data_IF_052642051914
#
_entry.id   IF_052642051914
#
_cell.length_a   1.000
_cell.length_b   1.000
_cell.length_c   1.000
_cell.angle_alpha   90.00
_cell.angle_beta   90.00
_cell.angle_gamma   90.00
#
_symmetry.space_group_name_H-M   'P 1'
#
loop_
_entity.id
_entity.type
_entity.pdbx_description
1 polymer ?
#
# COMPACT_ATOMS: atom_id res chain seq x y z
N UNK A 1 1.82 -8.49 -8.02
CA UNK A 1 0.71 -8.71 -9.49
C UNK A 1 -0.65 -8.47 -9.74
N UNK A 2 -1.76 -8.40 -8.22
CA UNK A 2 -2.64 -8.25 -8.53
C UNK A 2 -3.42 -6.80 -9.24
N UNK A 3 -2.68 -5.81 -8.60
CA UNK A 3 -2.25 -4.28 -8.80
C UNK A 3 -2.09 -4.00 -10.41
N UNK A 4 -1.13 -4.56 -10.87
CA UNK A 4 -1.01 -4.85 -12.49
C UNK A 4 -1.87 -5.75 -13.24
N UNK A 5 -2.71 -6.33 -12.85
CA UNK A 5 -3.49 -6.60 -13.87
C UNK A 5 -4.91 -5.90 -13.49
N UNK A 6 -4.95 -5.37 -12.16
CA UNK A 6 -6.11 -4.10 -12.46
C UNK A 6 -5.70 -2.95 -12.79
N UNK A 7 -4.53 -2.32 -13.13
CA UNK A 7 -4.13 -1.53 -14.01
C UNK A 7 -4.18 -1.97 -15.38
N UNK A 8 -4.13 -3.15 -15.77
CA UNK A 8 -4.46 -3.71 -17.43
C UNK A 8 -5.60 -3.32 -17.69
N UNK A 9 -6.40 -3.86 -16.82
CA UNK A 9 -7.99 -3.85 -16.77
C UNK A 9 -8.28 -2.13 -17.01
N UNK A 10 -7.84 -1.52 -16.71
CA UNK A 10 -8.40 -0.09 -16.79
C UNK A 10 -7.98 0.62 -18.03
N UNK A 11 -6.38 0.07 -18.19
CA UNK A 11 -6.21 0.68 -19.48
C UNK A 11 -7.00 0.51 -20.84
N UNK A 12 -6.91 -0.94 -20.85
CA UNK A 12 -7.90 -1.78 -21.92
C UNK A 12 -9.11 -1.11 -21.82
N UNK A 13 -9.86 -0.99 -20.79
CA UNK A 13 -11.22 0.10 -20.46
C UNK A 13 -11.32 1.11 -21.20
N UNK A 14 -9.55 2.11 -21.65
CA UNK A 14 -9.91 3.06 -21.92
C UNK A 14 -10.02 3.69 -23.28
N UNK A 15 -9.06 1.91 -24.00
CA UNK A 15 -9.04 2.08 -25.52
C UNK A 15 -10.44 1.82 -26.22
N UNK A 16 -11.53 0.97 -25.41
CA UNK A 16 -12.79 0.87 -26.27
C UNK A 16 -13.76 2.47 -26.01
N UNK A 17 -13.95 2.69 -27.29
CA UNK A 17 -14.81 3.88 -27.81
C UNK A 17 -15.96 4.21 -27.47
N UNK A 18 -16.66 2.45 -28.06
CA UNK A 18 -18.34 2.60 -27.69
C UNK A 18 -18.98 2.33 -26.59
N UNK A 19 -19.49 2.98 -25.81
CA UNK A 19 -20.26 2.38 -24.36
C UNK A 19 -21.07 1.35 -24.54
N UNK A 20 -21.69 1.05 -25.36
CA UNK A 20 -22.39 -0.51 -25.37
C UNK A 20 -21.12 -1.20 -25.33
N UNK A 21 -20.31 -1.42 -26.19
CA UNK A 21 -19.09 -2.43 -26.06
C UNK A 21 -18.47 -2.73 -24.91
N UNK A 22 -18.20 -1.35 -24.19
CA UNK A 22 -17.36 -1.10 -23.03
C UNK A 22 -18.35 -1.71 -21.50
N UNK A 23 -19.71 -1.79 -21.93
CA UNK A 23 -20.35 -2.12 -20.80
C UNK A 23 -20.36 -3.61 -20.96
N UNK A 24 -20.70 -3.99 -22.07
CA UNK A 24 -20.68 -5.71 -22.02
C UNK A 24 -18.84 -6.55 -22.10
N UNK A 25 -17.96 -5.75 -22.10
CA UNK A 25 -16.55 -6.44 -22.38
C UNK A 25 -16.00 -6.01 -21.15
N UNK A 26 -16.03 -4.91 -20.07
CA UNK A 26 -15.34 -4.55 -19.08
C UNK A 26 -15.88 -5.54 -17.90
N UNK A 27 -16.69 -6.00 -17.50
CA UNK A 27 -17.32 -6.81 -16.64
C UNK A 27 -16.42 -8.31 -17.22
N UNK A 28 -16.87 -8.96 -18.33
CA UNK A 28 -15.41 -9.97 -18.71
C UNK A 28 -14.05 -9.90 -18.65
N UNK A 29 -13.62 -8.94 -19.12
CA UNK A 29 -12.68 -8.44 -18.68
C UNK A 29 -11.77 -8.24 -17.02
N UNK A 30 -12.71 -7.87 -16.48
CA UNK A 30 -12.39 -7.97 -15.26
C UNK A 30 -12.57 -9.09 -14.36
N UNK A 31 -13.26 -10.01 -15.01
CA UNK A 31 -13.35 -11.34 -14.18
C UNK A 31 -12.11 -11.97 -14.69
N UNK A 32 -11.74 -12.34 -15.43
CA UNK A 32 -10.56 -13.01 -16.68
C UNK A 32 -9.03 -12.36 -16.06
N UNK A 33 -8.96 -10.76 -15.90
CA UNK A 33 -7.67 -9.98 -15.48
C UNK A 33 -7.79 -10.91 -13.72
N UNK A 34 -8.76 -10.46 -12.67
CA UNK A 34 -8.92 -11.02 -11.82
C UNK A 34 -8.36 -12.73 -11.30
N UNK A 35 -9.13 -13.36 -11.99
CA UNK A 35 -8.64 -14.59 -11.91
C UNK A 35 -7.52 -15.03 -12.60
N UNK A 36 -6.75 -14.26 -13.46
CA UNK A 36 -5.98 -14.34 -13.67
C UNK A 36 -4.59 -13.88 -12.27
N UNK A 37 -4.79 -12.59 -12.18
CA UNK A 37 -4.08 -12.28 -10.41
C UNK A 37 -3.97 -13.46 -9.62
N UNK A 38 -5.34 -14.26 -9.47
CA UNK A 38 -5.26 -15.40 -8.21
C UNK A 38 -4.35 -16.23 -8.60
N UNK A 39 -4.39 -16.78 -9.65
CA UNK A 39 -4.15 -17.74 -10.43
C UNK A 39 -2.08 -17.97 -10.50
N UNK A 40 -1.89 -16.59 -10.26
CA UNK A 40 -0.55 -16.00 -10.59
C UNK A 40 -0.10 -16.19 -8.86
N UNK A 41 -0.95 -15.99 -7.89
CA UNK A 41 -0.60 -15.73 -6.67
C UNK A 41 -0.31 -17.39 -6.27
N UNK A 42 -1.03 -18.29 -6.66
CA UNK A 42 -1.17 -19.51 -6.11
C UNK A 42 -0.21 -20.30 -7.07
N UNK A 43 0.21 -20.33 -7.94
CA UNK A 43 1.07 -20.54 -8.84
C UNK A 43 2.60 -20.47 -7.47
N UNK A 44 2.83 -18.94 -6.88
CA UNK A 44 3.94 -18.59 -6.46
C UNK A 44 3.61 -19.18 -5.46
N UNK A 45 2.81 -18.99 -4.58
CA UNK A 45 2.28 -19.87 -3.39
C UNK A 45 2.69 -21.54 -3.26
N UNK A 46 2.48 -22.01 -4.32
CA UNK A 46 2.35 -23.54 -4.74
C UNK A 46 4.25 -23.96 -4.85
N UNK A 47 4.60 -23.05 -5.92
CA UNK A 47 6.22 -23.51 -6.08
C UNK A 47 7.04 -23.29 -5.05
N UNK A 48 6.64 -22.35 -3.62
CA UNK A 48 7.56 -22.60 -2.86
C UNK A 48 6.83 -22.86 -1.70
N UNK A 49 8.25 -23.75 -0.73
CA UNK A 49 7.54 -24.29 0.31
C UNK A 49 7.53 -23.15 1.47
N UNK A 50 8.09 -22.34 1.08
CA UNK A 50 7.89 -20.77 1.84
C UNK A 50 6.94 -20.28 1.83
N UNK A 51 5.52 -20.76 1.17
CA UNK A 51 4.00 -20.34 1.05
C UNK A 51 3.24 -20.92 1.26
N UNK A 52 3.61 -22.08 1.80
CA UNK A 52 2.19 -23.26 1.94
C UNK A 52 1.26 -22.88 3.17
N UNK A 53 0.17 -22.72 3.30
CA UNK A 53 -0.79 -21.88 4.05
C UNK A 53 -0.25 -22.42 5.59
N UNK A 54 -0.09 -23.77 6.08
CA UNK A 54 0.14 -24.38 7.42
C UNK A 54 1.47 -23.45 7.84
N UNK A 55 2.47 -22.90 7.08
CA UNK A 55 3.70 -22.37 7.09
C UNK A 55 3.49 -20.73 7.74
N UNK A 56 2.08 -20.48 7.20
CA UNK A 56 2.10 -18.88 7.43
C UNK A 56 1.45 -18.91 8.65
N UNK A 57 0.23 -19.61 9.06
CA UNK A 57 -0.22 -19.10 10.22
C UNK A 57 0.65 -19.62 11.76
N UNK A 58 2.00 -20.57 11.16
CA UNK A 58 2.59 -21.14 12.61
C UNK A 58 3.82 -19.91 12.52
N UNK A 59 4.04 -19.47 11.52
CA UNK A 59 4.70 -17.90 11.50
C UNK A 59 4.39 -17.05 11.89
N UNK A 60 2.83 -16.13 11.22
CA UNK A 60 2.46 -14.98 11.35
C UNK A 60 2.21 -15.05 13.03
N UNK A 61 1.38 -15.87 13.71
CA UNK A 61 1.28 -16.16 15.14
C UNK A 61 2.94 -16.30 16.20
N UNK A 62 4.36 -17.01 15.19
CA UNK A 62 5.26 -16.65 15.91
C UNK A 62 6.04 -15.86 15.43
N UNK A 63 5.56 -15.23 15.02
CA UNK A 63 6.15 -13.03 14.46
C UNK A 63 5.52 -12.78 15.75
N UNK A 64 4.07 -12.45 15.80
CA UNK A 64 3.36 -11.76 16.72
C UNK A 64 3.83 -12.33 18.21
N UNK A 65 4.29 -13.54 18.75
CA UNK A 65 4.53 -13.62 20.26
C UNK A 65 5.52 -13.73 20.44
N UNK A 66 6.74 -13.39 18.87
CA UNK A 66 8.27 -13.61 19.25
C UNK A 66 8.73 -12.00 18.97
N UNK A 67 8.00 -11.02 18.30
CA UNK A 67 8.63 -9.63 18.26
C UNK A 67 7.58 -8.86 19.04
N UNK A 68 6.50 -9.16 19.99
CA UNK A 68 5.51 -8.69 21.27
C UNK A 68 6.81 -8.85 22.14
N UNK A 69 7.21 -10.19 22.24
CA UNK A 69 8.46 -10.13 23.77
C UNK A 69 9.75 -9.77 23.30
N UNK A 70 10.28 -9.30 21.83
CA UNK A 70 11.77 -8.91 21.49
C UNK A 70 11.38 -6.98 21.32
N UNK A 71 9.91 -6.65 21.24
CA UNK A 71 9.30 -5.21 21.66
C UNK A 71 9.88 -5.10 23.12
N UNK A 72 9.55 -5.78 23.86
CA UNK A 72 9.52 -5.47 25.38
C UNK A 72 10.68 -5.62 26.01
N UNK A 73 10.91 -6.76 25.62
CA UNK A 73 12.65 -7.40 26.37
C UNK A 73 13.96 -6.87 25.66
N UNK A 74 14.47 -6.04 24.16
CA UNK A 74 15.57 -5.08 24.02
C UNK A 74 15.51 -3.83 23.52
N UNK A 75 14.41 -3.08 24.37
CA UNK A 75 13.92 -1.69 23.76
C UNK A 75 14.39 -1.20 22.56
N UNK A 76 13.93 -2.27 21.45
CA UNK A 76 13.97 -2.34 20.00
C UNK A 76 13.10 -1.19 19.92
N UNK A 77 12.92 -0.60 19.01
CA UNK A 77 11.95 0.90 18.53
C UNK A 77 11.49 0.21 17.31
N UNK A 78 10.54 -0.98 18.15
CA UNK A 78 9.17 -1.42 17.36
C UNK A 78 7.47 -0.39 17.72
N UNK A 79 6.91 -1.15 17.45
CA UNK A 79 5.65 -0.71 17.20
C UNK A 79 4.24 -1.90 17.46
N UNK A 80 3.44 -1.27 17.74
CA UNK A 80 2.39 -2.01 17.96
C UNK A 80 1.27 -1.79 17.11
N UNK A 81 0.08 -2.33 16.97
CA UNK A 81 -0.97 -2.31 16.20
C UNK A 81 -1.91 -2.34 16.61
N UNK A 82 -1.52 -1.85 18.07
CA UNK A 82 -2.95 -2.38 18.93
C UNK A 82 -3.26 -3.65 19.78
N UNK A 83 -3.80 -3.67 21.04
CA UNK A 83 -4.16 -4.90 21.44
C UNK A 83 -4.79 -5.95 21.02
N UNK A 84 -4.86 -6.90 20.65
CA UNK A 84 -5.09 -8.44 19.86
C UNK A 84 -4.91 -8.08 18.62
N UNK A 85 -4.28 -8.95 17.96
CA UNK A 85 -3.89 -9.31 16.53
C UNK A 85 -4.38 -10.44 16.17
N UNK A 86 -6.04 -10.28 16.43
CA UNK A 86 -6.50 -12.00 15.66
C UNK A 86 -6.03 -12.34 14.37
N UNK A 87 -6.09 -13.34 13.98
CA UNK A 87 -5.12 -14.16 12.92
C UNK A 87 -6.16 -14.28 12.26
N UNK A 88 -8.04 -14.36 12.50
CA UNK A 88 -8.95 -14.43 11.59
C UNK A 88 -8.82 -13.22 10.62
N UNK A 89 -9.34 -13.91 9.34
CA UNK A 89 -9.58 -12.67 8.33
C UNK A 89 -10.02 -11.95 8.85
N UNK A 90 -11.17 -11.73 9.29
CA UNK A 90 -11.98 -10.59 9.99
C UNK A 90 -10.70 -9.63 11.03
N UNK A 91 -10.07 -9.81 11.73
CA UNK A 91 -8.98 -9.70 12.36
C UNK A 91 -7.98 -8.86 12.02
N UNK A 92 -7.29 -9.60 10.35
CA UNK A 92 -6.40 -8.95 9.73
C UNK A 92 -7.22 -7.39 9.16
N UNK A 93 -8.15 -7.81 8.74
CA UNK A 93 -9.01 -6.64 8.11
C UNK A 93 -9.35 -5.59 8.98
N UNK A 94 -9.50 -5.90 9.99
CA UNK A 94 -10.13 -4.43 10.92
C UNK A 94 -8.36 -3.95 11.24
N UNK A 95 -7.73 -4.25 10.97
CA UNK A 95 -6.01 -4.13 11.20
C UNK A 95 -5.10 -3.33 10.18
N UNK A 96 -6.37 -3.73 8.80
CA UNK A 96 -5.93 -2.98 7.55
C UNK A 96 -4.98 -1.77 7.45
N UNK A 97 -6.19 -0.72 8.02
CA UNK A 97 -6.12 0.85 7.80
C UNK A 97 -4.75 1.58 8.43
N UNK A 98 -4.61 0.77 10.00
CA UNK A 98 -3.40 1.29 10.80
C UNK A 98 -1.99 0.52 10.38
N UNK A 99 -2.18 -0.82 9.58
CA UNK A 99 -0.82 -1.32 9.16
C UNK A 99 -0.57 -0.64 7.82
N UNK A 100 -1.81 -0.28 6.99
CA UNK A 100 -1.39 0.79 6.04
C UNK A 100 -0.89 2.23 6.67
N UNK A 101 -1.16 2.77 7.55
CA UNK A 101 -0.76 4.17 7.94
C UNK A 101 1.01 3.73 8.59
N UNK A 102 0.86 2.56 9.50
CA UNK A 102 2.39 1.97 9.28
C UNK A 102 3.07 2.12 8.86
N UNK A 103 2.90 1.34 7.53
CA UNK A 103 3.44 1.23 6.54
C UNK A 103 4.30 1.95 5.37
N UNK A 104 3.53 3.02 5.77
CA UNK A 104 3.72 4.29 4.49
C UNK A 104 3.85 5.61 5.51
N UNK A 105 3.65 5.08 6.59
CA UNK A 105 4.48 7.16 7.16
C UNK A 105 4.95 6.79 8.35
N UNK A 106 5.16 5.63 9.32
CA UNK A 106 5.99 5.64 10.16
C UNK A 106 7.23 4.99 10.20
N UNK A 107 8.30 5.35 10.95
CA UNK A 107 8.18 6.00 12.22
C UNK A 107 7.75 7.63 11.78
N UNK A 108 7.37 8.23 12.65
CA UNK A 108 6.95 9.60 13.06
C UNK A 108 8.48 9.94 13.58
N UNK A 109 8.64 11.39 13.10
CA UNK A 109 9.88 12.33 14.11
C UNK A 109 10.07 12.15 15.57
N UNK A 110 8.72 12.25 16.21
CA UNK A 110 8.69 11.81 17.61
C UNK A 110 8.51 10.46 18.15
N UNK A 111 8.95 9.75 17.21
CA UNK A 111 8.77 7.77 17.64
C UNK A 111 10.71 7.48 17.22
N UNK A 112 11.28 8.51 17.32
CA UNK A 112 12.84 8.33 16.51
C UNK A 112 13.40 8.00 17.99
N UNK A 113 14.20 6.73 18.03
CA UNK A 113 15.12 6.41 19.02
C UNK A 113 16.53 6.19 18.68
N UNK A 114 16.39 5.70 17.66
CA UNK A 114 17.74 5.92 16.85
C UNK A 114 18.22 6.94 16.12
N UNK A 115 19.40 7.71 15.95
CA UNK A 115 19.73 8.60 14.71
C UNK A 115 19.50 8.05 13.45
N UNK A 116 19.89 6.47 13.01
CA UNK A 116 19.85 5.87 11.66
C UNK A 116 17.80 6.08 11.56
N UNK A 117 17.05 6.22 12.19
CA UNK A 117 15.78 6.24 12.07
C UNK A 117 15.33 7.88 11.58
N UNK A 118 16.08 8.41 11.70
CA UNK A 118 15.81 10.31 11.70
C UNK A 118 15.72 10.39 10.43
N UNK A 119 16.72 9.82 9.46
CA UNK A 119 16.60 10.05 8.13
C UNK A 119 15.20 9.86 7.51
N UNK A 120 14.63 8.36 8.05
CA UNK A 120 13.76 7.79 7.50
C UNK A 120 12.39 8.36 7.86
N UNK A 121 12.29 9.05 8.96
CA UNK A 121 11.57 9.25 9.71
C UNK A 121 11.09 11.15 8.94
N UNK A 122 12.00 11.40 8.41
CA UNK A 122 12.14 12.70 8.15
C UNK A 122 11.58 12.73 6.51
N UNK A 123 12.10 11.92 5.77
CA UNK A 123 11.87 11.24 4.80
C UNK A 123 10.02 10.82 4.70
N UNK A 124 9.77 10.07 5.42
CA UNK A 124 8.17 9.74 5.59
C UNK A 124 7.28 11.16 6.11
N UNK A 125 7.87 12.33 6.94
CA UNK A 125 7.53 13.03 7.10
C UNK A 125 7.00 14.00 5.93
N UNK A 126 8.18 13.96 5.30
CA UNK A 126 7.81 15.21 3.56
C UNK A 126 6.96 14.11 2.90
N UNK A 127 6.59 12.56 2.68
CA UNK A 127 5.33 12.04 1.97
C UNK A 127 4.25 12.31 2.70
N UNK A 128 4.58 12.47 4.04
CA UNK A 128 2.86 12.72 4.70
C UNK A 128 2.38 14.23 4.52
N UNK A 129 3.51 15.08 4.59
CA UNK A 129 3.28 16.72 4.49
C UNK A 129 2.40 16.70 3.16
N UNK A 130 3.42 16.35 1.67
CA UNK A 130 3.11 15.94 0.05
C UNK A 130 1.83 15.60 0.59
N UNK A 131 1.28 14.16 0.76
CA UNK A 131 0.06 13.58 0.40
C UNK A 131 -1.02 14.50 1.27
N UNK A 132 -1.19 14.97 2.29
CA UNK A 132 -2.07 16.05 3.02
C UNK A 132 -1.70 17.49 2.20
N UNK A 133 -0.85 17.93 1.98
CA UNK A 133 -1.01 19.31 0.96
C UNK A 133 -1.86 19.14 -0.33
N UNK A 134 -1.18 18.57 -0.86
CA UNK A 134 -2.37 17.76 -2.11
C UNK A 134 -4.02 17.28 -1.83
N UNK A 135 -4.04 16.43 -0.84
CA UNK A 135 -5.32 16.23 -0.38
C UNK A 135 -6.28 17.31 -0.31
N UNK A 136 -5.55 18.29 0.73
CA UNK A 136 -6.32 19.99 1.26
C UNK A 136 -6.11 20.68 -0.11
N UNK A 137 -5.51 21.06 -0.68
CA UNK A 137 -5.61 21.69 -2.13
C UNK A 137 -6.69 21.54 -3.21
N UNK A 138 -6.23 19.73 -3.31
CA UNK A 138 -7.30 18.95 -4.36
C UNK A 138 -8.65 19.42 -3.78
N UNK A 139 -8.74 19.25 -2.62
CA UNK A 139 -10.40 18.66 -2.12
C UNK A 139 -10.83 17.26 -2.82
N UNK A 140 -11.46 16.58 -1.47
CA UNK A 140 -11.92 15.16 -1.45
C UNK A 140 -12.48 15.13 -2.81
N UNK A 141 -13.41 15.81 -3.57
CA UNK A 141 -13.97 15.36 -4.88
C UNK A 141 -12.59 15.22 -6.04
N UNK A 142 -11.98 16.39 -5.99
CA UNK A 142 -11.46 16.44 -7.39
C UNK A 142 -9.66 15.74 -7.07
N UNK A 143 -9.34 14.76 -5.72
CA UNK A 143 -8.84 14.49 -5.71
C UNK A 143 -8.81 12.95 -6.17
N UNK A 144 -10.24 12.33 -5.43
CA UNK A 144 -10.96 11.16 -5.95
C UNK A 144 -10.93 11.34 -7.61
N UNK A 145 -11.51 11.89 -7.80
CA UNK A 145 -11.57 12.05 -9.67
C UNK A 145 -10.17 12.04 -10.50
N UNK A 146 -9.55 12.42 -9.99
CA UNK A 146 -7.94 12.44 -9.84
C UNK A 146 -6.93 11.12 -10.51
N UNK A 147 -7.53 10.71 -9.03
CA UNK A 147 -7.26 9.22 -9.15
C UNK A 147 -8.05 8.53 -9.99
N UNK A 148 -9.49 8.37 -10.20
CA UNK A 148 -9.92 7.23 -11.14
C UNK A 148 -9.71 7.66 -12.66
N UNK A 149 -9.72 8.81 -12.82
CA UNK A 149 -9.33 9.41 -14.26
C UNK A 149 -7.84 8.50 -14.72
N UNK A 150 -6.80 8.53 -13.50
CA UNK A 150 -5.81 7.86 -14.13
C UNK A 150 -5.21 6.58 -13.62
N UNK A 151 -5.11 5.74 -14.49
CA UNK A 151 -4.89 4.47 -14.34
C UNK A 151 -3.21 4.15 -13.57
N UNK A 152 -2.15 5.16 -14.28
CA UNK A 152 -1.09 5.22 -13.96
C UNK A 152 -1.07 5.68 -12.21
N UNK A 153 -1.80 6.30 -11.61
CA UNK A 153 -1.98 7.27 -10.45
C UNK A 153 -2.34 5.80 -9.45
N UNK A 154 -3.60 5.22 -9.92
CA UNK A 154 -4.57 3.93 -9.42
C UNK A 154 -3.76 3.11 -9.14
N UNK A 155 -2.97 2.87 -9.92
CA UNK A 155 -1.62 1.49 -9.79
C UNK A 155 -0.87 1.46 -8.95
N UNK A 156 -0.31 3.01 -8.78
CA UNK A 156 0.89 3.28 -7.71
C UNK A 156 0.12 3.41 -6.59
N UNK A 157 -1.13 4.17 -6.37
CA UNK A 157 -1.90 4.01 -5.09
C UNK A 157 -2.11 2.35 -4.24
N UNK A 158 -2.76 1.94 -5.07
CA UNK A 158 -2.53 0.41 -5.03
C UNK A 158 -1.22 -0.65 -4.60
N UNK A 159 -0.61 -0.42 -5.56
CA UNK A 159 0.87 -1.23 -5.34
C UNK A 159 1.46 -0.60 -3.89
N UNK A 160 1.55 0.57 -3.27
CA UNK A 160 1.79 1.38 -2.34
C UNK A 160 0.70 0.75 -0.85
N UNK A 161 -0.40 0.91 -1.28
CA UNK A 161 -1.53 0.74 -0.09
C UNK A 161 -1.13 -1.03 0.25
N UNK A 162 -1.53 -1.96 -0.64
CA UNK A 162 -1.10 -3.34 -0.38
C UNK A 162 0.34 -3.67 0.07
N UNK A 163 1.15 -2.91 -0.50
CA UNK A 163 2.86 -3.18 0.12
C UNK A 163 2.66 -2.80 1.35
N UNK A 164 2.41 -1.59 1.69
CA UNK A 164 2.42 -0.70 3.25
C UNK A 164 1.62 -1.70 4.09
N UNK A 165 0.59 -2.49 3.51
CA UNK A 165 -0.60 -3.05 4.39
C UNK A 165 0.55 -4.73 4.93
N UNK A 166 1.24 -4.96 3.78
CA UNK A 166 1.43 -6.59 3.71
C UNK A 166 3.15 -5.71 5.09
N UNK A 167 3.85 -5.43 4.72
CA UNK A 167 4.97 -4.36 5.73
C UNK A 167 4.68 -3.97 6.88
N UNK A 168 3.93 -3.39 6.95
CA UNK A 168 3.31 -2.84 8.28
C UNK A 168 2.77 -3.79 9.19
N UNK A 169 2.09 -5.12 8.54
CA UNK A 169 1.32 -6.03 9.13
C UNK A 169 2.62 -6.74 10.12
N UNK A 170 3.87 -7.29 8.91
CA UNK A 170 4.74 -8.12 9.18
C UNK A 170 6.03 -7.77 10.09
N UNK A 171 6.37 -6.38 10.04
CA UNK A 171 7.79 -5.60 10.61
C UNK A 171 7.58 -5.72 11.68
N UNK A 172 6.61 -5.52 12.53
CA UNK A 172 6.87 -4.76 14.15
C UNK A 172 8.21 -3.65 14.56
N UNK A 173 9.06 -3.52 13.82
CA UNK A 173 10.21 -3.10 14.10
C UNK A 173 10.65 -2.25 12.78
N UNK A 174 10.93 -0.56 13.69
CA UNK A 174 10.61 0.41 12.70
C UNK A 174 12.09 0.16 11.76
N UNK A 175 13.54 -0.56 12.17
CA UNK A 175 14.65 -0.92 11.32
C UNK A 175 14.06 -1.55 9.91
N UNK A 176 13.78 -3.01 10.44
CA UNK A 176 13.31 -4.01 9.36
C UNK A 176 12.12 -2.86 8.49
N UNK A 177 10.78 -2.65 9.46
CA UNK A 177 10.05 -1.38 8.34
C UNK A 177 10.47 -0.86 7.29
N UNK A 178 11.92 -0.01 7.61
CA UNK A 178 12.14 0.81 6.96
C UNK A 178 13.37 0.24 5.84
N UNK A 179 13.32 -0.80 5.45
CA UNK A 179 14.16 -1.52 4.66
C UNK A 179 13.52 -2.24 4.20
N UNK A 180 12.64 -2.55 4.58
CA UNK A 180 11.20 -3.63 3.70
C UNK A 180 10.02 -2.61 2.65
N UNK A 181 10.04 -1.75 3.40
CA UNK A 181 9.34 -0.22 2.18
C UNK A 181 10.38 0.20 1.26
N UNK A 182 11.31 -0.03 0.81
CA UNK A 182 12.09 0.78 0.08
C UNK A 182 11.58 0.62 -1.27
N UNK A 183 11.07 -0.84 -1.51
CA UNK A 183 10.65 -1.10 -3.05
C UNK A 183 8.70 -0.29 -3.30
N UNK A 184 8.16 0.15 -2.40
CA UNK A 184 6.90 0.81 -2.45
C UNK A 184 7.09 2.44 -2.63
N UNK A 185 8.10 2.85 -1.90
CA UNK A 185 8.28 4.35 -1.65
C UNK A 185 8.29 5.51 -3.17
N UNK A 186 9.17 4.33 -4.26
CA UNK A 186 9.19 5.22 -6.05
C UNK A 186 7.49 4.88 -6.05
N UNK A 187 6.85 4.04 -6.21
CA UNK A 187 5.59 4.24 -6.61
C UNK A 187 4.60 5.73 -5.93
N UNK A 188 4.89 5.36 -4.33
CA UNK A 188 4.10 6.25 -3.74
C UNK A 188 4.39 7.81 -4.13
N UNK A 189 6.21 7.91 -4.65
CA UNK A 189 6.30 9.23 -4.98
C UNK A 189 6.27 9.71 -6.46
N UNK A 190 5.82 8.62 -6.98
CA UNK A 190 5.21 8.49 -8.44
C UNK A 190 3.78 9.13 -8.54
N UNK A 191 2.99 8.44 -8.04
CA UNK A 191 1.67 8.74 -7.29
C UNK A 191 1.54 10.23 -7.20
N UNK A 192 2.62 10.77 -6.13
CA UNK A 192 2.03 12.15 -5.65
C UNK A 192 2.88 13.50 -6.74
N UNK A 193 4.09 13.08 -7.10
CA UNK A 193 4.50 13.86 -8.17
C UNK A 193 3.74 14.11 -9.66
N UNK A 194 2.70 13.03 -9.79
CA UNK A 194 1.57 12.93 -10.30
C UNK A 194 0.66 13.77 -10.76
N UNK A 195 0.15 13.46 -8.94
CA UNK A 195 -0.88 14.30 -8.72
C UNK A 195 -0.58 15.92 -8.65
N UNK A 196 0.44 16.30 -7.99
CA UNK A 196 0.92 17.71 -8.30
C UNK A 196 1.18 18.22 -9.45
N UNK A 197 1.41 17.48 -10.14
CA UNK A 197 1.63 18.07 -11.65
C UNK A 197 0.12 18.31 -12.40
N UNK A 198 -0.96 17.44 -12.08
CA UNK A 198 -1.88 17.68 -12.40
C UNK A 198 -2.68 18.60 -11.58
N UNK A 199 -2.20 18.89 -10.50
CA UNK A 199 -2.76 20.66 -9.64
C UNK A 199 -2.16 21.41 -10.04
N UNK A 200 -1.12 21.32 -10.67
CA UNK A 200 -0.58 22.79 -10.82
C UNK A 200 -1.41 23.19 -12.45
N UNK A 201 -1.56 22.21 -13.63
CA UNK A 201 -2.33 22.69 -14.19
C UNK A 201 -3.63 22.91 -14.65
N UNK A 202 -4.45 22.61 -13.68
CA UNK A 202 -5.86 22.85 -13.31
C UNK A 202 -5.71 24.56 -12.39
N UNK A 203 -4.63 24.94 -12.67
CA UNK A 203 -4.52 26.19 -11.90
C UNK A 203 -4.55 27.22 -13.02
N UNK A 204 -3.79 26.59 -14.02
CA UNK A 204 -3.29 27.68 -15.46
C UNK A 204 -4.46 28.09 -16.33
N UNK A 205 -5.57 27.24 -16.26
CA UNK A 205 -6.74 27.37 -16.74
C UNK A 205 -7.48 27.94 -15.95
N UNK A 206 -7.30 29.08 -14.98
CA UNK A 206 -8.15 29.64 -14.21
C UNK A 206 -7.63 31.34 -13.50
N UNK A 207 -6.49 31.29 -14.21
CA UNK A 207 -6.34 33.33 -14.38
C UNK A 207 -5.82 33.79 -15.40
#
# INVERSE_FOLDING_TARGET
MPCFFYWLYLEAKKGIRHPFIRFVVSPFLFLVLISAGLYSVYIVAESSDYYQLDNIENRVSGFHNWHGQLAEKYDASGYSLGEDVELTPGGILKKFIPAVIVGLFRPFLWEVRKVVQLLSAMENFVYLLLFLILFFRLGLWKFYRLIVKNPLIVFSLLYAVIFAFVVGFTSYNFGALVRYKIPLMPFLGAALALMFQYSKVGKKTRG
#
